data_IF_674031035114
#
_entry.id   IF_674031035114
#
_cell.length_a   1.000
_cell.length_b   1.000
_cell.length_c   1.000
_cell.angle_alpha   90.00
_cell.angle_beta   90.00
_cell.angle_gamma   90.00
#
_symmetry.space_group_name_H-M   'P 1'
#
loop_
_entity.id
_entity.type
_entity.pdbx_description
1 polymer ?
#
# COMPACT_ATOMS: atom_id res chain seq x y z
N UNK A 1 37.38 13.37 21.28
CA UNK A 1 36.14 13.77 20.46
C UNK A 1 35.30 12.17 20.17
N UNK A 2 34.89 11.75 21.29
CA UNK A 2 34.15 10.26 20.93
C UNK A 2 33.21 10.24 19.46
N UNK A 3 32.87 8.95 19.02
CA UNK A 3 32.47 8.78 17.81
C UNK A 3 31.08 8.37 18.55
N UNK A 4 29.94 9.85 18.29
CA UNK A 4 28.67 9.58 18.50
C UNK A 4 28.59 8.19 17.59
N UNK A 5 28.05 6.97 17.99
CA UNK A 5 26.78 6.25 17.28
C UNK A 5 26.06 7.25 16.58
N UNK A 6 25.96 6.73 15.53
CA UNK A 6 24.78 7.40 15.07
C UNK A 6 24.48 6.33 14.42
N UNK A 7 22.94 6.10 14.86
CA UNK A 7 21.74 4.68 15.06
C UNK A 7 21.54 4.99 13.74
N UNK A 8 21.40 4.32 13.35
CA UNK A 8 21.15 3.75 11.61
C UNK A 8 19.41 3.98 11.80
N UNK A 9 18.72 4.99 11.24
CA UNK A 9 16.97 5.29 11.37
C UNK A 9 16.87 4.26 10.49
N UNK A 10 16.18 3.27 10.66
CA UNK A 10 15.64 2.06 10.01
C UNK A 10 14.83 2.92 8.83
N UNK A 11 14.89 2.84 7.78
CA UNK A 11 13.64 3.47 7.10
C UNK A 11 13.21 1.79 6.13
N UNK A 12 12.15 2.01 6.06
CA UNK A 12 11.16 0.57 5.52
C UNK A 12 10.50 1.60 4.09
N UNK A 13 10.46 1.06 3.17
CA UNK A 13 10.05 1.87 1.60
C UNK A 13 9.51 0.26 1.37
N UNK A 14 8.12 1.01 0.83
CA UNK A 14 7.10 -0.19 0.38
C UNK A 14 6.35 0.47 -0.59
N UNK A 15 6.09 -0.28 -1.62
CA UNK A 15 5.42 0.68 -2.97
C UNK A 15 4.17 -0.80 -2.92
N UNK A 16 2.77 0.67 -3.60
CA UNK A 16 1.95 -0.60 -4.56
C UNK A 16 1.81 0.23 -5.91
N UNK A 17 1.77 -0.85 -6.64
CA UNK A 17 1.87 -0.37 -7.75
C UNK A 17 0.33 -0.88 -8.55
N UNK A 18 -0.27 0.36 -8.86
CA UNK A 18 -1.47 0.57 -9.69
C UNK A 18 -1.83 0.74 -10.48
N UNK A 19 -0.63 1.06 -11.37
CA UNK A 19 -0.32 1.23 -13.13
C UNK A 19 -2.03 0.47 -13.86
N UNK A 20 -1.54 -1.05 -13.81
CA UNK A 20 -2.57 -1.22 -14.32
C UNK A 20 -4.45 -0.84 -14.34
N UNK A 21 -4.94 -1.09 -13.39
CA UNK A 21 -6.35 -0.41 -12.85
C UNK A 21 -6.56 0.81 -12.96
N UNK A 22 -4.98 1.81 -12.34
CA UNK A 22 -5.45 3.21 -12.78
C UNK A 22 -5.17 3.94 -14.11
N UNK A 23 -4.78 2.97 -14.99
CA UNK A 23 -4.44 3.24 -16.46
C UNK A 23 -6.23 3.11 -17.47
N UNK A 24 -6.79 2.28 -16.86
CA UNK A 24 -8.20 2.18 -17.20
C UNK A 24 -8.77 2.48 -16.49
N UNK A 25 -8.78 3.98 -15.43
CA UNK A 25 -9.72 4.45 -15.03
C UNK A 25 -10.34 3.77 -13.74
N UNK A 26 -10.48 2.31 -13.82
CA UNK A 26 -10.87 1.13 -12.80
C UNK A 26 -10.53 1.85 -11.00
N UNK A 27 -9.60 2.56 -11.28
CA UNK A 27 -8.63 2.71 -9.61
C UNK A 27 -8.22 4.16 -9.64
N UNK A 28 -9.22 5.08 -8.82
CA UNK A 28 -8.10 6.36 -8.45
C UNK A 28 -6.93 6.84 -7.40
N UNK A 29 -5.91 6.83 -7.79
CA UNK A 29 -4.36 6.87 -7.22
C UNK A 29 -4.98 8.34 -6.14
N UNK A 30 -5.49 8.78 -6.37
CA UNK A 30 -5.44 10.24 -5.48
C UNK A 30 -6.57 10.36 -4.32
N UNK A 31 -8.00 9.35 -4.77
CA UNK A 31 -8.34 9.15 -3.72
C UNK A 31 -7.88 8.09 -2.43
N UNK A 32 -6.92 7.25 -3.41
CA UNK A 32 -6.62 5.94 -2.25
C UNK A 32 -5.23 6.56 -1.68
N UNK A 33 -4.41 8.06 -2.11
CA UNK A 33 -2.80 8.83 -1.47
C UNK A 33 -3.97 9.56 -0.25
N UNK A 34 -5.07 10.02 -0.39
CA UNK A 34 -5.77 10.58 0.72
C UNK A 34 -6.15 9.59 1.71
N UNK A 35 -7.00 8.34 0.79
CA UNK A 35 -7.58 7.32 2.05
C UNK A 35 -6.25 6.94 2.71
N UNK A 36 -4.89 7.03 2.47
CA UNK A 36 -4.02 6.56 3.45
C UNK A 36 -3.57 6.90 4.57
N UNK A 37 -3.30 8.75 3.96
CA UNK A 37 -3.18 9.77 4.94
C UNK A 37 -4.42 10.08 5.79
N UNK A 38 -5.85 9.22 5.54
CA UNK A 38 -6.36 9.51 6.89
C UNK A 38 -6.44 8.26 7.69
N UNK A 39 -6.15 6.85 6.40
CA UNK A 39 -6.19 5.15 7.48
C UNK A 39 -5.27 5.03 7.89
N UNK A 40 -4.06 5.53 7.61
CA UNK A 40 -2.88 4.89 8.41
C UNK A 40 -2.49 5.40 10.05
N UNK A 41 -2.35 4.20 10.73
CA UNK A 41 -2.24 4.27 12.23
C UNK A 41 -0.89 4.33 12.72
N UNK A 42 -0.24 5.04 13.38
CA UNK A 42 0.98 5.19 13.98
C UNK A 42 0.67 4.89 15.22
N UNK A 43 1.33 4.15 16.52
CA UNK A 43 1.29 3.84 17.65
C UNK A 43 -0.50 3.20 18.10
N UNK A 44 -1.05 3.18 17.44
CA UNK A 44 -2.66 3.41 17.83
C UNK A 44 -3.08 4.45 17.25
N UNK A 45 -2.77 6.11 17.00
CA UNK A 45 -3.36 6.72 16.30
C UNK A 45 -3.54 7.35 15.19
N UNK A 46 -4.68 7.86 14.26
CA UNK A 46 -4.60 8.43 13.07
C UNK A 46 -4.05 9.92 13.00
N UNK A 47 -3.77 10.49 12.08
CA UNK A 47 -3.62 11.68 11.85
C UNK A 47 -2.13 12.53 12.40
N UNK A 48 -1.07 11.44 13.36
CA UNK A 48 0.72 11.62 13.15
C UNK A 48 1.02 11.47 12.08
N UNK A 49 1.41 12.00 10.95
CA UNK A 49 2.18 10.81 9.99
C UNK A 49 3.41 11.93 9.94
N UNK A 50 3.57 13.26 10.09
CA UNK A 50 4.56 14.20 10.11
C UNK A 50 6.00 13.54 10.43
N UNK A 51 6.91 13.69 9.57
CA UNK A 51 7.95 13.15 9.85
C UNK A 51 7.94 11.66 10.27
N UNK A 52 7.34 10.78 10.04
CA UNK A 52 7.09 9.07 10.55
C UNK A 52 7.27 8.56 9.09
N UNK A 53 5.92 9.22 8.22
CA UNK A 53 5.56 8.15 7.52
C UNK A 53 5.18 9.19 6.41
N UNK A 54 6.02 8.98 4.75
CA UNK A 54 5.41 9.46 3.51
C UNK A 54 4.96 9.01 2.66
N UNK A 55 4.23 9.27 2.42
CA UNK A 55 3.54 9.07 1.02
C UNK A 55 3.76 9.53 0.15
N UNK A 56 4.20 8.87 -1.47
CA UNK A 56 4.20 9.98 -2.56
C UNK A 56 3.75 9.10 -3.84
N UNK A 57 2.71 9.58 -4.67
CA UNK A 57 2.66 9.45 -6.01
C UNK A 57 3.29 9.72 -6.68
N UNK A 58 4.02 8.62 -7.43
CA UNK A 58 5.08 8.41 -8.67
C UNK A 58 3.89 8.80 -9.85
N UNK A 59 4.95 8.80 -11.21
CA UNK A 59 3.87 9.02 -12.41
C UNK A 59 3.30 8.31 -12.66
N UNK A 60 3.64 6.78 -12.59
CA UNK A 60 2.63 5.75 -13.18
C UNK A 60 1.46 5.15 -12.18
N UNK A 61 1.10 5.67 -11.81
CA UNK A 61 0.22 5.74 -10.40
C UNK A 61 0.62 4.68 -9.47
N UNK A 62 1.79 4.46 -9.24
CA UNK A 62 3.05 4.10 -8.56
C UNK A 62 2.38 4.66 -6.80
N UNK A 63 2.12 3.96 -5.49
CA UNK A 63 2.29 4.97 -4.42
C UNK A 63 3.64 4.25 -3.93
N UNK A 64 4.23 5.25 -3.05
CA UNK A 64 5.28 4.73 -2.27
C UNK A 64 5.34 5.08 -1.12
N UNK A 65 5.64 4.42 -0.11
CA UNK A 65 5.48 4.99 1.28
C UNK A 65 6.19 4.53 2.35
N UNK A 66 7.26 5.38 2.12
CA UNK A 66 8.45 5.53 2.93
C UNK A 66 8.22 5.70 4.20
N UNK A 67 8.72 4.97 5.80
CA UNK A 67 8.25 4.98 6.87
C UNK A 67 9.63 4.68 7.70
N UNK A 68 9.64 5.96 8.62
CA UNK A 68 11.17 5.94 9.36
C UNK A 68 10.83 5.17 11.09
N UNK A 69 10.02 4.32 11.14
CA UNK A 69 9.53 3.79 11.81
C UNK A 69 8.68 2.46 11.96
N UNK A 70 8.80 1.46 12.52
CA UNK A 70 7.91 -0.27 12.81
C UNK A 70 6.74 0.23 11.52
N UNK A 71 6.81 -0.37 10.49
CA UNK A 71 5.97 -0.57 9.36
C UNK A 71 5.84 -1.87 8.67
N UNK A 72 4.46 -2.51 8.67
CA UNK A 72 4.85 -3.80 8.05
C UNK A 72 4.06 -3.14 7.00
N UNK A 73 4.60 -4.61 5.82
CA UNK A 73 3.88 -4.36 4.87
C UNK A 73 2.64 -5.04 4.83
N UNK A 74 2.11 -5.99 5.80
CA UNK A 74 1.18 -6.75 5.73
C UNK A 74 -0.06 -5.57 5.98
N UNK A 75 0.46 -4.29 6.62
CA UNK A 75 -0.45 -3.20 6.95
C UNK A 75 -0.86 -2.41 5.64
N UNK A 76 -0.04 -2.58 4.49
CA UNK A 76 -0.68 -1.91 3.54
C UNK A 76 -1.50 -2.52 2.35
N UNK A 77 -1.46 -4.23 3.02
CA UNK A 77 -2.11 -4.69 2.21
C UNK A 77 -3.88 -5.13 2.50
N UNK A 78 -4.01 -4.20 4.32
CA UNK A 78 -5.28 -4.54 4.53
C UNK A 78 -5.46 -3.03 4.66
N UNK A 79 -4.88 -1.98 4.45
CA UNK A 79 -5.58 -0.68 4.21
C UNK A 79 -6.17 -0.82 2.36
N UNK A 80 -5.16 -1.21 1.38
CA UNK A 80 -5.41 -1.27 0.24
C UNK A 80 -6.87 -2.34 -0.23
N UNK A 81 -6.99 -3.14 0.39
CA UNK A 81 -8.22 -4.24 0.55
C UNK A 81 -9.50 -3.82 1.06
N UNK A 82 -8.93 -3.18 2.32
CA UNK A 82 -10.19 -2.02 2.56
C UNK A 82 -10.88 -1.20 1.86
N UNK A 83 -9.79 -0.15 1.18
CA UNK A 83 -10.13 0.54 -0.11
C UNK A 83 -10.75 -0.14 -1.20
N UNK A 84 -10.55 -1.15 -1.64
CA UNK A 84 -11.13 -1.74 -3.01
C UNK A 84 -12.28 -1.95 -2.48
N UNK A 85 -13.01 -2.77 -1.29
CA UNK A 85 -14.14 -3.03 -0.43
C UNK A 85 -15.08 -1.88 -0.61
N UNK A 86 -14.50 -0.80 -0.52
CA UNK A 86 -14.99 0.38 -0.08
C UNK A 86 -15.99 1.11 -1.22
N UNK A 87 -15.04 0.45 -2.20
CA UNK A 87 -14.93 1.30 -4.14
C UNK A 87 -16.06 0.13 -4.81
N UNK A 88 -16.34 -1.32 -4.07
CA UNK A 88 -16.31 -2.20 -4.58
C UNK A 88 -15.69 -2.74 -5.87
N UNK A 89 -14.53 -2.80 -5.54
CA UNK A 89 -13.54 -3.16 -6.73
C UNK A 89 -12.55 -4.67 -6.19
N UNK A 90 -13.21 -5.25 -5.24
CA UNK A 90 -13.02 -6.59 -4.86
C UNK A 90 -13.04 -7.77 -5.71
N UNK A 91 -14.14 -7.75 -6.85
CA UNK A 91 -14.08 -8.47 -7.69
C UNK A 91 -13.65 -8.62 -9.21
N UNK A 92 -13.17 -7.27 -9.08
CA UNK A 92 -11.79 -7.23 -10.18
C UNK A 92 -10.92 -7.21 -10.01
N UNK A 93 -10.17 -6.77 -8.76
CA UNK A 93 -8.67 -6.83 -8.56
C UNK A 93 -8.68 -7.31 -7.38
N UNK A 94 -6.99 -8.23 -7.16
CA UNK A 94 -6.69 -8.42 -5.90
C UNK A 94 -5.37 -8.19 -6.02
N UNK A 95 -4.78 -7.69 -4.41
CA UNK A 95 -3.82 -7.14 -4.63
C UNK A 95 -2.58 -8.62 -4.03
N UNK A 96 -1.43 -8.78 -4.74
CA UNK A 96 -0.55 -9.44 -4.64
C UNK A 96 0.61 -8.73 -4.27
N UNK A 97 1.82 -9.71 -4.02
CA UNK A 97 3.36 -8.93 -3.59
C UNK A 97 3.47 -9.52 -5.01
N UNK A 98 4.64 -8.75 -5.35
CA UNK A 98 5.39 -8.96 -6.45
C UNK A 98 6.54 -9.36 -6.27
N UNK A 99 7.28 -8.66 -5.01
CA UNK A 99 8.50 -8.46 -4.39
C UNK A 99 8.40 -8.30 -3.04
N UNK A 100 9.84 -8.62 -2.33
CA UNK A 100 9.42 -8.58 -0.58
C UNK A 100 9.25 -6.47 -0.23
N UNK A 101 9.47 -6.04 -1.08
CA UNK A 101 8.86 -4.79 -0.89
C UNK A 101 7.83 -3.81 -1.63
N UNK A 102 7.34 -4.62 -2.54
CA UNK A 102 6.50 -4.39 -4.03
C UNK A 102 5.17 -4.89 -3.95
N UNK A 103 3.62 -4.50 -3.43
CA UNK A 103 2.57 -5.22 -3.94
C UNK A 103 1.91 -4.33 -5.40
N UNK A 104 1.78 -5.75 -5.95
CA UNK A 104 0.59 -5.28 -7.39
C UNK A 104 -0.70 -5.76 -7.32
N UNK A 105 -1.51 -4.39 -7.89
CA UNK A 105 -2.94 -4.83 -8.12
C UNK A 105 -2.85 -5.53 -9.71
N UNK A 106 -3.74 -6.84 -9.63
CA UNK A 106 -3.91 -7.44 -10.10
C UNK A 106 -5.63 -8.16 -10.60
N UNK A 107 -5.50 -7.84 -12.11
CA UNK A 107 -7.33 -8.64 -12.53
C UNK A 107 -7.50 -9.62 -12.03
N UNK A 108 -8.39 -10.22 -11.83
CA UNK A 108 -9.22 -11.51 -11.68
C UNK A 108 -9.14 -12.21 -13.21
N UNK A 109 -8.35 -12.97 -13.16
CA UNK A 109 -8.66 -14.09 -15.14
C UNK A 109 -9.89 -14.90 -14.37
N UNK A 110 -11.06 -14.02 -14.85
CA UNK A 110 -12.56 -14.54 -15.00
C UNK A 110 -12.47 -15.91 -15.91
N UNK A 111 -11.67 -15.99 -15.99
CA UNK A 111 -11.85 -17.45 -17.15
C UNK A 111 -11.18 -18.78 -16.07
N UNK A 112 -10.60 -18.52 -14.57
CA UNK A 112 -10.09 -19.41 -13.40
C UNK A 112 -11.20 -19.45 -12.48
N UNK A 113 -12.31 -18.85 -12.46
CA UNK A 113 -12.99 -18.30 -10.86
C UNK A 113 -13.67 -19.77 -10.30
N UNK A 114 -12.86 -20.72 -10.80
CA UNK A 114 -13.65 -22.31 -9.88
C UNK A 114 -12.92 -22.52 -8.62
N UNK A 115 -11.47 -22.08 -8.39
CA UNK A 115 -10.73 -22.88 -7.48
C UNK A 115 -9.70 -21.88 -6.55
N UNK A 116 -10.04 -20.52 -6.34
CA UNK A 116 -9.23 -20.00 -4.82
C UNK A 116 -10.49 -19.39 -4.32
N UNK A 117 -10.95 -19.92 -3.40
CA UNK A 117 -12.08 -19.77 -2.34
C UNK A 117 -11.76 -20.35 -1.04
N UNK A 118 -10.38 -20.58 -0.94
CA UNK A 118 -9.64 -20.48 0.71
C UNK A 118 -8.36 -19.92 0.50
N UNK A 119 -8.29 -18.62 1.37
CA UNK A 119 -7.37 -18.57 2.34
C UNK A 119 -7.49 -17.47 3.12
N UNK A 120 -8.11 -18.04 4.34
CA UNK A 120 -8.66 -17.58 5.90
C UNK A 120 -6.84 -17.27 6.12
#
# INVERSE_FOLDING_TARGET
MAPTKVSKKVSYKFVIDCSGPAGDKIFDASAFEKFLHDRIKIEGRTGGLADKVTIVRGDDAKITVTANQEFSKRYLKYLTKKFLKKHQLRDWLRVIASDKGTYELRYFNIANQDEDEDEE
#
